data_IF_794339344104
#
_entry.id   IF_794339344104
#
_cell.length_a   1.000
_cell.length_b   1.000
_cell.length_c   1.000
_cell.angle_alpha   90.00
_cell.angle_beta   90.00
_cell.angle_gamma   90.00
#
_symmetry.space_group_name_H-M   'P 1'
#
loop_
_entity.id
_entity.type
_entity.pdbx_description
1 polymer ?
#
# COMPACT_ATOMS: atom_id res chain seq x y z
N UNK A 1 -3.35 4.46 -15.37
CA UNK A 1 -2.32 4.66 -14.15
C UNK A 1 -3.55 5.28 -13.07
N UNK A 2 -3.48 4.80 -11.39
CA UNK A 2 -4.43 4.89 -10.36
C UNK A 2 -3.28 5.68 -9.77
N UNK A 3 -3.28 7.07 -9.77
CA UNK A 3 -2.72 8.03 -8.57
C UNK A 3 -3.48 8.28 -7.46
N UNK A 4 -3.06 6.91 -6.82
CA UNK A 4 -3.90 7.19 -5.18
C UNK A 4 -2.68 7.92 -4.11
N UNK A 5 -3.39 9.09 -3.24
CA UNK A 5 -2.05 9.50 -2.55
C UNK A 5 -2.21 8.15 -1.32
N UNK A 6 -0.48 7.68 -1.19
CA UNK A 6 -0.24 7.10 -0.26
C UNK A 6 -0.67 8.32 0.98
N UNK A 7 -0.67 7.37 2.33
CA UNK A 7 -0.55 7.94 3.36
C UNK A 7 0.78 7.75 4.30
N UNK A 8 1.05 8.99 4.87
CA UNK A 8 2.79 9.18 5.16
C UNK A 8 2.70 7.56 6.28
N UNK A 9 1.47 7.60 7.09
CA UNK A 9 2.42 6.56 7.63
C UNK A 9 2.35 4.57 6.83
N UNK A 10 1.75 4.48 5.84
CA UNK A 10 2.26 3.37 4.74
C UNK A 10 3.33 3.84 4.64
N UNK A 11 3.82 5.19 4.42
CA UNK A 11 5.30 5.52 3.81
C UNK A 11 6.44 5.40 4.76
N UNK A 12 5.89 5.20 6.13
CA UNK A 12 6.71 4.94 6.98
C UNK A 12 7.17 3.68 7.47
N UNK A 13 6.32 2.85 7.20
CA UNK A 13 6.30 1.47 7.02
C UNK A 13 6.45 0.91 6.35
N UNK A 14 6.58 1.28 4.79
CA UNK A 14 7.40 0.72 3.83
C UNK A 14 9.08 0.62 3.88
N UNK A 15 9.93 2.32 4.20
CA UNK A 15 10.81 2.49 4.61
C UNK A 15 11.43 1.83 5.48
N UNK A 16 10.38 1.26 6.77
CA UNK A 16 11.34 0.88 8.36
C UNK A 16 11.71 -0.90 7.70
N UNK A 17 11.08 -1.49 6.85
CA UNK A 17 11.52 -2.33 6.05
C UNK A 17 12.67 -2.32 5.05
N UNK A 18 12.72 -1.10 4.59
CA UNK A 18 13.58 -1.55 3.50
C UNK A 18 15.34 -0.64 4.72
N UNK A 19 14.91 -0.08 5.34
CA UNK A 19 16.32 0.36 6.09
C UNK A 19 17.81 -0.91 6.29
N UNK A 20 17.25 -2.42 6.10
CA UNK A 20 17.95 -3.43 6.36
C UNK A 20 18.40 -3.88 5.25
N UNK A 21 17.85 -3.26 4.08
CA UNK A 21 18.12 -4.18 2.90
C UNK A 21 19.34 -3.68 1.80
N UNK A 22 20.16 -2.63 2.33
CA UNK A 22 21.55 -2.78 1.55
C UNK A 22 21.87 -0.93 1.80
N UNK A 23 22.73 -0.62 1.00
CA UNK A 23 23.54 0.77 0.99
C UNK A 23 22.64 1.22 0.36
N UNK A 24 22.59 2.94 0.46
CA UNK A 24 21.58 4.80 -0.06
C UNK A 24 22.11 4.22 -1.80
N UNK A 25 23.30 3.63 -2.28
CA UNK A 25 23.08 3.27 -3.53
C UNK A 25 21.76 2.13 -3.91
N UNK A 26 22.16 1.15 -3.40
CA UNK A 26 21.07 -0.25 -3.80
C UNK A 26 19.59 0.46 -3.82
N UNK A 27 19.64 1.37 -2.20
CA UNK A 27 18.37 1.83 -2.04
C UNK A 27 17.43 2.76 -3.03
N UNK A 28 18.69 3.31 -3.85
CA UNK A 28 18.41 4.61 -5.00
C UNK A 28 18.30 3.82 -6.08
N UNK A 29 18.51 2.43 -6.54
CA UNK A 29 18.81 1.51 -7.38
C UNK A 29 17.41 1.17 -7.34
N UNK A 30 16.78 0.59 -6.03
CA UNK A 30 15.64 -0.06 -5.52
C UNK A 30 14.67 0.78 -6.06
N UNK A 31 14.46 1.75 -5.48
CA UNK A 31 13.87 3.00 -5.92
C UNK A 31 13.40 3.32 -7.24
N UNK A 32 14.35 3.57 -7.93
CA UNK A 32 14.09 3.60 -9.27
C UNK A 32 13.75 2.65 -10.34
N UNK A 33 14.63 1.57 -9.83
CA UNK A 33 13.70 0.07 -10.67
C UNK A 33 12.18 0.43 -10.21
N UNK A 34 11.45 0.32 -9.28
CA UNK A 34 10.29 0.31 -8.89
C UNK A 34 9.40 1.09 -9.27
N UNK A 35 9.79 1.94 -9.98
CA UNK A 35 8.83 3.20 -10.69
C UNK A 35 9.07 4.80 -9.94
N UNK A 36 9.67 5.10 -9.12
CA UNK A 36 9.99 6.30 -8.57
C UNK A 36 10.02 7.37 -9.55
N UNK A 37 9.23 8.56 -9.14
CA UNK A 37 9.68 9.61 -10.44
C UNK A 37 10.45 10.61 -9.22
N UNK A 38 11.65 11.13 -9.72
CA UNK A 38 12.50 12.44 -9.00
C UNK A 38 13.43 11.80 -8.45
N UNK A 39 14.19 12.54 -7.97
CA UNK A 39 15.97 12.31 -7.40
C UNK A 39 15.65 11.89 -6.26
N UNK A 40 16.40 10.73 -5.56
CA UNK A 40 16.44 10.75 -3.90
C UNK A 40 16.83 11.88 -3.35
N UNK A 41 16.19 12.67 -2.11
CA UNK A 41 15.84 13.36 -1.65
C UNK A 41 17.54 13.31 -0.85
N UNK A 42 18.69 14.62 -0.32
CA UNK A 42 19.58 14.54 0.65
C UNK A 42 19.05 14.94 2.04
N UNK A 43 18.34 13.66 2.42
CA UNK A 43 18.28 13.02 3.60
C UNK A 43 18.63 12.05 4.63
N UNK A 44 18.98 11.82 5.92
CA UNK A 44 19.38 10.42 6.57
C UNK A 44 18.67 9.34 5.98
N UNK A 45 19.41 8.03 6.41
CA UNK A 45 18.77 6.90 5.92
C UNK A 45 16.80 6.66 6.43
N UNK A 46 17.09 6.96 7.82
CA UNK A 46 15.48 7.05 8.18
C UNK A 46 14.65 8.08 7.80
N UNK A 47 14.90 8.90 7.17
CA UNK A 47 14.16 10.05 6.68
C UNK A 47 14.06 9.61 5.04
N UNK A 48 14.95 9.34 4.51
CA UNK A 48 15.19 9.45 3.13
C UNK A 48 14.07 8.42 2.62
N UNK A 49 13.53 7.62 2.63
CA UNK A 49 13.32 6.66 2.25
C UNK A 49 11.43 6.71 2.15
N UNK A 50 10.98 7.04 3.08
CA UNK A 50 9.91 7.63 3.52
C UNK A 50 9.19 8.88 2.42
N UNK A 51 10.19 10.17 2.75
CA UNK A 51 10.25 11.46 2.19
C UNK A 51 10.18 11.08 0.34
N UNK A 52 11.22 10.04 -0.22
CA UNK A 52 11.37 10.15 -1.66
C UNK A 52 10.12 9.51 -1.88
N UNK A 53 9.21 8.27 -1.22
CA UNK A 53 8.21 7.58 -1.35
C UNK A 53 6.80 8.28 -1.21
N UNK A 54 7.11 8.89 -0.55
CA UNK A 54 5.77 9.83 -0.34
C UNK A 54 5.81 11.01 -1.82
N UNK A 55 7.01 12.09 -1.81
CA UNK A 55 7.15 13.05 -2.54
C UNK A 55 6.70 11.87 -4.04
N UNK A 56 7.26 10.94 -4.97
CA UNK A 56 6.90 10.37 -6.10
C UNK A 56 5.68 9.75 -6.23
N UNK A 57 5.26 9.12 -4.71
CA UNK A 57 3.61 8.95 -5.02
C UNK A 57 2.81 10.05 -5.22
N UNK A 58 3.32 11.33 -4.80
CA UNK A 58 2.23 12.49 -5.06
C UNK A 58 2.81 12.76 -6.76
N UNK A 59 3.26 12.92 -7.49
CA UNK A 59 3.26 12.91 -8.42
C UNK A 59 2.62 12.10 -10.05
N UNK A 60 1.67 12.66 -10.44
CA UNK A 60 0.51 12.41 -11.10
C UNK A 60 0.63 11.24 -12.18
N UNK A 61 1.93 11.27 -12.75
CA UNK A 61 2.57 10.33 -13.45
C UNK A 61 3.07 9.31 -12.59
N UNK A 62 3.29 9.48 -11.45
CA UNK A 62 3.38 7.96 -10.78
C UNK A 62 2.50 6.82 -10.50
N UNK A 63 2.45 5.30 -10.81
CA UNK A 63 1.54 4.77 -10.33
C UNK A 63 1.78 3.97 -8.81
N UNK A 64 1.14 5.19 -8.08
CA UNK A 64 1.63 5.19 -6.15
C UNK A 64 1.85 3.79 -6.04
N UNK A 65 0.41 2.51 -6.23
CA UNK A 65 0.30 1.54 -5.97
C UNK A 65 1.31 0.69 -6.15
N UNK A 66 1.65 0.66 -7.71
CA UNK A 66 2.73 -0.28 -8.25
C UNK A 66 3.87 0.23 -7.24
N UNK A 67 4.48 0.78 -7.36
CA UNK A 67 5.53 1.62 -6.93
C UNK A 67 5.94 0.97 -5.71
N UNK A 68 4.61 1.21 -4.23
CA UNK A 68 4.92 0.60 -3.16
C UNK A 68 4.67 -1.11 -3.03
N UNK A 69 4.24 -1.56 -4.25
CA UNK A 69 4.17 -2.89 -4.18
C UNK A 69 5.44 -3.69 -4.72
N UNK A 70 6.12 -2.99 -5.81
CA UNK A 70 7.48 -3.98 -5.90
C UNK A 70 8.47 -2.78 -5.15
N UNK A 71 8.51 -2.18 -4.32
CA UNK A 71 9.77 -2.14 -3.50
C UNK A 71 8.99 -2.97 -1.92
N UNK A 72 7.99 -3.77 -1.83
CA UNK A 72 7.59 -4.30 -0.47
C UNK A 72 7.89 -6.01 -1.22
N UNK A 73 7.59 -6.14 -2.46
CA UNK A 73 7.71 -7.46 -3.14
C UNK A 73 8.19 -8.47 -2.23
N UNK A 74 9.45 -8.01 -2.56
CA UNK A 74 11.10 -9.50 -1.85
C UNK A 74 10.50 -9.53 -0.60
N UNK A 75 10.74 -8.68 0.34
CA UNK A 75 10.44 -8.83 1.87
C UNK A 75 9.12 -9.12 2.12
N UNK A 76 8.08 -9.42 1.02
CA UNK A 76 6.98 -9.81 1.76
C UNK A 76 6.72 -11.29 0.90
N UNK A 77 7.40 -11.69 0.03
CA UNK A 77 7.13 -12.63 -0.43
C UNK A 77 7.85 -14.09 -0.34
N UNK A 78 9.56 -13.72 -0.24
CA UNK A 78 10.68 -14.38 0.44
C UNK A 78 11.30 -14.17 1.67
N UNK A 79 10.44 -15.03 3.04
CA UNK A 79 10.74 -15.04 3.54
C UNK A 79 12.53 -15.66 4.08
N UNK A 80 12.95 -15.18 5.58
CA UNK A 80 14.26 -15.53 6.13
C UNK A 80 14.90 -16.77 5.43
N UNK A 81 15.63 -17.61 4.88
CA UNK A 81 16.02 -18.87 4.26
C UNK A 81 16.32 -20.18 5.78
N UNK A 82 16.85 -19.53 6.83
CA UNK A 82 16.52 -20.19 8.24
C UNK A 82 15.74 -20.09 9.00
N UNK A 83 14.28 -21.09 9.24
CA UNK A 83 13.65 -20.74 10.59
C UNK A 83 14.44 -21.22 11.63
N UNK A 84 14.33 -20.33 12.70
CA UNK A 84 14.23 -20.71 14.36
C UNK A 84 15.40 -20.87 14.56
N UNK A 85 16.80 -21.12 14.28
CA UNK A 85 18.25 -20.51 15.12
C UNK A 85 18.23 -19.53 15.56
N UNK A 86 17.93 -19.28 17.02
CA UNK A 86 18.02 -18.09 17.53
C UNK A 86 19.40 -17.34 17.79
N UNK A 87 19.67 -16.70 17.43
CA UNK A 87 21.53 -16.24 16.98
C UNK A 87 21.61 -15.24 18.28
N UNK A 88 22.74 -15.99 19.05
CA UNK A 88 23.02 -15.10 20.08
C UNK A 88 24.39 -14.10 19.86
N UNK A 89 24.32 -12.50 19.85
CA UNK A 89 24.85 -11.96 19.50
C UNK A 89 25.13 -11.12 20.59
N UNK A 90 26.37 -10.94 21.41
CA UNK A 90 26.60 -10.50 22.25
C UNK A 90 25.58 -10.76 24.20
N UNK A 91 24.99 -11.93 24.16
CA UNK A 91 23.81 -11.73 25.34
C UNK A 91 22.52 -11.50 24.59
N UNK A 92 22.24 -11.21 23.69
CA UNK A 92 21.19 -10.87 23.00
C UNK A 92 20.49 -11.79 22.21
N UNK A 93 19.24 -12.47 22.19
CA UNK A 93 18.77 -13.66 21.70
C UNK A 93 18.04 -13.12 20.60
N UNK A 94 18.31 -13.48 19.20
CA UNK A 94 17.92 -12.34 17.80
C UNK A 94 16.88 -13.58 17.32
N UNK A 95 15.98 -13.80 17.24
CA UNK A 95 14.65 -14.51 16.32
C UNK A 95 14.77 -14.01 14.48
N UNK A 96 15.43 -14.27 13.73
CA UNK A 96 15.28 -13.35 12.27
C UNK A 96 13.50 -13.88 12.13
N UNK A 97 13.32 -14.91 11.87
CA UNK A 97 12.03 -15.35 11.41
C UNK A 97 10.88 -14.68 12.50
N UNK A 98 11.12 -14.56 13.99
CA UNK A 98 10.17 -13.62 15.05
C UNK A 98 10.21 -12.40 14.47
N UNK A 99 11.24 -11.76 14.11
CA UNK A 99 11.67 -10.35 13.68
C UNK A 99 10.68 -10.20 12.29
N UNK A 100 11.04 -10.54 11.27
CA UNK A 100 10.50 -11.25 9.68
C UNK A 100 8.97 -11.11 10.21
N UNK A 101 8.06 -11.65 10.88
CA UNK A 101 6.98 -12.15 11.27
C UNK A 101 6.00 -11.02 11.72
N UNK A 102 6.69 -9.86 12.67
CA UNK A 102 6.88 -8.92 13.38
C UNK A 102 6.41 -7.75 12.20
N UNK A 103 7.63 -7.71 11.55
CA UNK A 103 7.37 -6.32 10.54
C UNK A 103 6.58 -6.84 9.37
N UNK A 104 6.31 -8.04 8.47
CA UNK A 104 5.41 -8.53 8.01
C UNK A 104 3.63 -8.25 8.59
N UNK A 105 3.59 -8.40 9.85
CA UNK A 105 2.16 -8.02 10.36
C UNK A 105 2.12 -6.84 10.24
N UNK A 106 3.07 -6.03 10.81
CA UNK A 106 2.86 -4.71 11.27
C UNK A 106 2.90 -3.93 10.03
N UNK A 107 3.30 -4.14 8.75
CA UNK A 107 3.29 -3.86 7.50
C UNK A 107 2.10 -3.90 6.62
N UNK A 108 1.14 -5.07 7.27
CA UNK A 108 -0.17 -5.53 6.66
C UNK A 108 -1.02 -4.84 7.17
N UNK A 109 -1.41 -5.14 8.21
CA UNK A 109 -1.82 -4.08 9.67
C UNK A 109 -2.03 -2.46 8.94
N UNK A 110 -0.85 -2.23 8.99
CA UNK A 110 -0.99 -0.26 8.25
C UNK A 110 -1.45 -0.29 6.91
N UNK A 111 -1.19 -1.18 6.15
CA UNK A 111 -2.02 -1.18 4.80
C UNK A 111 -3.53 -1.33 4.54
N UNK A 112 -3.83 -2.19 5.49
CA UNK A 112 -5.27 -2.44 5.63
C UNK A 112 -5.95 -1.42 6.65
N UNK A 113 -5.55 -1.07 7.52
CA UNK A 113 -6.35 -0.03 8.18
C UNK A 113 -6.30 1.43 7.48
N UNK A 114 -5.51 1.69 6.16
CA UNK A 114 -5.25 2.85 4.89
C UNK A 114 -5.86 2.54 4.26
N UNK A 115 -6.54 0.99 3.99
CA UNK A 115 -7.65 0.98 3.41
C UNK A 115 -6.59 0.26 1.64
N UNK A 116 -5.44 -0.73 2.15
CA UNK A 116 -5.00 -1.04 1.10
C UNK A 116 -4.77 -2.48 1.27
N UNK A 117 -4.53 -3.47 0.38
CA UNK A 117 -4.70 -4.79 0.30
C UNK A 117 -2.97 -5.41 0.01
N UNK A 118 -2.05 -6.01 0.42
CA UNK A 118 -1.24 -6.62 -0.68
C UNK A 118 -1.68 -8.11 -0.89
N UNK A 119 -0.92 -8.26 -2.08
CA UNK A 119 -1.11 -9.43 -2.72
C UNK A 119 0.58 -9.85 -3.84
N UNK A 120 0.22 -11.70 -3.23
CA UNK A 120 1.56 -11.76 -3.90
C UNK A 120 2.06 -11.46 -5.54
N UNK A 121 3.46 -11.36 -5.80
CA UNK A 121 4.08 -10.69 -6.68
C UNK A 121 4.39 -9.01 -6.64
N UNK A 122 4.17 -8.54 -5.59
CA UNK A 122 4.28 -6.91 -5.43
C UNK A 122 2.44 -6.33 -5.80
N UNK A 123 1.64 -6.71 -5.87
CA UNK A 123 0.53 -6.17 -6.17
C UNK A 123 -0.31 -5.47 -4.96
N UNK A 124 -0.28 -4.54 -4.96
CA UNK A 124 -1.04 -3.43 -4.01
C UNK A 124 -2.44 -2.83 -4.58
N UNK A 125 -3.53 -3.44 -3.92
CA UNK A 125 -4.99 -2.96 -4.65
C UNK A 125 -5.92 -2.01 -3.37
N UNK A 126 -6.39 -1.24 -3.49
CA UNK A 126 -7.23 -0.43 -2.08
C UNK A 126 -8.37 -1.85 -1.98
N UNK A 127 -8.75 -1.37 -1.09
CA UNK A 127 -9.66 -2.68 -0.48
C UNK A 127 -11.03 -1.73 -0.19
N UNK A 128 -11.96 -2.28 -0.18
CA UNK A 128 -13.46 -1.53 -0.02
C UNK A 128 -13.49 -1.10 1.20
N UNK A 129 -12.74 -1.16 2.54
CA UNK A 129 -12.93 -0.42 3.20
C UNK A 129 -11.77 0.24 3.53
N UNK A 130 -12.07 1.62 2.94
CA UNK A 130 -11.28 2.81 2.86
C UNK A 130 -12.07 3.80 4.08
N UNK A 131 -10.90 4.14 4.84
CA UNK A 131 -11.57 5.12 6.00
C UNK A 131 -11.87 6.38 5.56
N UNK A 132 -13.02 6.63 5.65
CA UNK A 132 -13.31 8.04 4.78
C UNK A 132 -12.34 9.37 5.76
N UNK A 133 -11.15 9.25 4.87
CA UNK A 133 -10.63 10.73 5.46
C UNK A 133 -11.35 11.95 5.70
N UNK A 134 -12.17 12.80 6.50
CA UNK A 134 -12.12 14.24 6.19
C UNK A 134 -11.40 15.40 5.73
N UNK A 135 -11.00 15.08 4.56
CA UNK A 135 -10.69 16.81 4.02
C UNK A 135 -10.52 16.05 2.36
N UNK A 136 -11.46 15.90 1.53
CA UNK A 136 -11.52 16.65 0.22
C UNK A 136 -13.08 17.16 0.35
N UNK A 137 -13.18 19.28 0.46
CA UNK A 137 -13.95 19.98 0.30
C UNK A 137 -13.97 19.57 -1.25
N UNK A 138 -14.81 18.56 -2.30
CA UNK A 138 -15.43 19.00 -3.72
C UNK A 138 -16.90 19.49 -3.61
N UNK A 139 -17.05 20.43 -3.62
CA UNK A 139 -18.36 20.32 -4.27
C UNK A 139 -18.05 20.64 -5.78
N UNK A 140 -19.00 19.50 -6.27
CA UNK A 140 -20.61 19.62 -6.72
C UNK A 140 -20.71 18.60 -6.96
N UNK A 141 -22.66 18.17 -6.82
CA UNK A 141 -22.98 17.34 -7.35
C UNK A 141 -22.91 16.44 -8.10
N UNK A 142 -23.25 14.98 -7.48
CA UNK A 142 -23.96 13.81 -7.99
C UNK A 142 -24.82 13.54 -7.02
N UNK A 143 -26.23 13.86 -7.69
CA UNK A 143 -27.34 13.32 -6.87
C UNK A 143 -27.36 11.51 -7.17
N UNK A 144 -27.70 10.73 -6.43
CA UNK A 144 -28.55 9.53 -6.39
C UNK A 144 -28.39 8.09 -7.24
N UNK A 145 -27.82 7.06 -7.31
CA UNK A 145 -28.83 6.20 -7.38
C UNK A 145 -27.88 4.88 -6.80
N UNK A 146 -28.30 5.05 -5.35
CA UNK A 146 -28.05 2.91 -5.02
C UNK A 146 -28.80 2.22 -5.39
N UNK A 147 -28.38 1.00 -5.96
CA UNK A 147 -28.95 0.33 -6.10
C UNK A 147 -29.87 -0.41 -5.16
N UNK A 148 -31.44 0.18 -4.64
CA UNK A 148 -32.49 -0.22 -3.96
C UNK A 148 -32.78 -1.33 -4.16
N UNK A 149 -32.65 -2.61 -3.49
CA UNK A 149 -32.93 -4.24 -3.88
C UNK A 149 -34.27 -3.90 -3.47
N UNK A 150 -35.63 -4.18 -4.43
CA UNK A 150 -36.68 -4.20 -4.72
C UNK A 150 -37.37 -5.25 -3.06
N UNK A 151 -38.33 -4.27 -2.27
CA UNK A 151 -39.06 -4.91 -1.65
C UNK A 151 -40.06 -5.67 -1.71
N UNK A 152 -40.72 -5.89 -3.54
CA UNK A 152 -42.08 -6.46 -3.48
C UNK A 152 -41.21 -6.99 -5.05
N UNK A 153 -42.34 -7.89 -5.55
CA UNK A 153 -42.32 -8.49 -6.94
C UNK A 153 -43.27 -7.45 -7.76
N UNK A 154 -43.81 -6.81 -7.56
CA UNK A 154 -44.74 -5.86 -8.15
C UNK A 154 -43.58 -4.46 -8.41
N UNK A 155 -42.74 -4.04 -7.62
CA UNK A 155 -42.00 -3.29 -7.74
C UNK A 155 -40.34 -3.61 -8.75
N UNK A 156 -40.39 -4.81 -8.52
CA UNK A 156 -39.31 -5.35 -9.40
C UNK A 156 -40.04 -5.94 -10.99
N UNK A 157 -41.42 -5.45 -11.53
CA UNK A 157 -41.89 -6.32 -12.62
C UNK A 157 -41.71 -4.29 -13.31
N UNK A 158 -42.21 -3.57 -12.85
CA UNK A 158 -41.77 -2.25 -13.13
C UNK A 158 -41.08 -1.64 -13.46
N UNK A 159 -39.32 -2.08 -12.85
CA UNK A 159 -38.22 -1.48 -12.92
C UNK A 159 -38.01 -2.14 -14.70
N UNK A 160 -38.03 -3.73 -14.77
CA UNK A 160 -38.25 -4.29 -15.55
C UNK A 160 -38.78 -3.95 -16.66
N UNK A 161 -40.07 -3.80 -16.77
CA UNK A 161 -41.12 -2.83 -18.14
C UNK A 161 -40.46 -1.36 -18.67
N UNK A 162 -40.03 -0.96 -17.30
CA UNK A 162 -39.28 0.85 -17.78
C UNK A 162 -38.04 0.45 -18.23
N UNK A 163 -37.34 -0.61 -18.57
CA UNK A 163 -36.18 -0.64 -18.66
C UNK A 163 -35.90 -1.70 -20.07
N UNK A 164 -37.04 -1.78 -20.61
CA UNK A 164 -36.74 -2.83 -21.79
C UNK A 164 -36.80 -1.57 -22.76
N UNK A 165 -36.03 -1.21 -23.88
CA UNK A 165 -35.71 -0.58 -25.05
C UNK A 165 -37.17 -0.70 -25.91
N UNK A 166 -37.76 0.11 -26.61
CA UNK A 166 -38.91 0.28 -27.75
C UNK A 166 -37.97 -0.23 -28.45
#
# INVERSE_FOLDING_TARGET
MSNIRIPMAVCAAVAEILVGTGSHATLDAIFEAAGAIGSPPGLPHHSKWKTWLFTAGKNPECDSLALIGNLIEEFMDLPPESPSETVNFYGNNYDPLAEYNRKRERLSNILEEHGFRYYQGGRVLPNDNMPVTPNVKMSEKQQDTEPKRPSSVEELLQIIIKGLPR
#
